data_IF_290276010519
#
_entry.id   IF_290276010519
#
_cell.length_a   1.000
_cell.length_b   1.000
_cell.length_c   1.000
_cell.angle_alpha   90.00
_cell.angle_beta   90.00
_cell.angle_gamma   90.00
#
_symmetry.space_group_name_H-M   'P 1'
#
loop_
_entity.id
_entity.type
_entity.pdbx_description
1 polymer ?
#
# COMPACT_ATOMS: atom_id res chain seq x y z
N UNK A 1 -28.99 3.48 35.58
CA UNK A 1 -27.36 3.72 35.99
C UNK A 1 -26.47 2.91 35.27
N UNK A 2 -25.84 3.47 33.61
CA UNK A 2 -25.50 3.14 32.35
C UNK A 2 -24.19 3.62 32.76
N UNK A 3 -23.44 2.15 33.03
CA UNK A 3 -22.06 2.24 33.01
C UNK A 3 -21.65 2.31 31.34
N UNK A 4 -20.96 3.24 31.69
CA UNK A 4 -20.36 3.94 30.42
C UNK A 4 -18.37 3.48 30.68
N UNK A 5 -18.59 2.39 30.40
CA UNK A 5 -16.90 1.77 30.39
C UNK A 5 -16.43 2.97 29.74
N UNK A 6 -15.54 3.87 30.18
CA UNK A 6 -14.36 4.64 29.39
C UNK A 6 -13.56 3.40 29.49
N UNK A 7 -13.49 3.54 28.22
CA UNK A 7 -12.05 2.74 27.58
C UNK A 7 -10.84 3.61 28.05
N UNK A 8 -10.06 3.39 28.26
CA UNK A 8 -8.93 4.52 28.47
C UNK A 8 -7.65 4.09 27.12
N UNK A 9 -8.23 4.71 26.35
CA UNK A 9 -7.81 4.77 25.13
C UNK A 9 -6.36 5.25 25.08
N UNK A 10 -5.31 4.44 24.58
CA UNK A 10 -3.82 5.04 25.19
C UNK A 10 -3.82 6.81 24.70
N UNK A 11 -3.19 7.44 25.35
CA UNK A 11 -3.30 8.98 24.87
C UNK A 11 -2.42 8.97 23.62
N UNK A 12 -1.71 8.43 22.84
CA UNK A 12 -0.52 8.33 21.94
C UNK A 12 -1.57 8.13 20.27
N UNK A 13 -2.67 7.82 20.30
CA UNK A 13 -3.48 7.70 18.75
C UNK A 13 -4.38 8.55 18.81
N UNK A 14 -4.20 9.69 18.25
CA UNK A 14 -5.44 10.67 18.26
C UNK A 14 -6.15 9.78 16.75
N UNK A 15 -7.37 9.71 17.10
CA UNK A 15 -8.43 8.85 16.00
C UNK A 15 -8.27 10.49 15.05
N UNK A 16 -8.23 10.19 13.53
CA UNK A 16 -8.62 11.56 12.53
C UNK A 16 -9.39 12.29 12.88
N UNK A 17 -9.60 13.34 11.90
CA UNK A 17 -10.85 14.04 11.90
C UNK A 17 -11.89 12.83 11.48
N UNK A 18 -13.17 13.31 12.21
CA UNK A 18 -14.38 12.42 12.07
C UNK A 18 -14.65 12.59 10.29
N UNK A 19 -14.80 11.70 9.27
CA UNK A 19 -15.94 12.09 8.16
C UNK A 19 -16.67 11.98 8.52
N UNK A 20 -17.53 12.39 7.13
CA UNK A 20 -18.96 12.41 7.40
C UNK A 20 -19.51 11.32 7.04
N UNK A 21 -21.14 10.48 7.47
CA UNK A 21 -20.91 9.28 6.83
C UNK A 21 -20.84 9.36 5.00
N UNK A 22 -21.52 9.91 4.39
CA UNK A 22 -21.36 10.02 2.64
C UNK A 22 -19.67 9.67 2.76
N UNK A 23 -18.58 10.17 3.31
CA UNK A 23 -17.51 10.25 2.82
C UNK A 23 -17.14 8.91 3.50
N UNK A 24 -17.36 8.03 4.41
CA UNK A 24 -16.84 7.01 4.89
C UNK A 24 -17.69 5.74 3.89
N UNK A 25 -18.77 6.07 3.51
CA UNK A 25 -19.63 5.26 2.69
C UNK A 25 -19.15 5.21 1.66
N UNK A 26 -18.39 6.42 1.01
CA UNK A 26 -17.99 5.96 -0.44
C UNK A 26 -16.30 5.55 -0.25
N UNK A 27 -15.62 6.20 0.73
CA UNK A 27 -14.32 5.61 1.03
C UNK A 27 -14.80 3.70 1.17
N UNK A 28 -15.62 3.21 1.99
CA UNK A 28 -15.93 1.94 1.95
C UNK A 28 -16.21 1.42 0.61
N UNK A 29 -16.66 1.58 -0.09
CA UNK A 29 -17.74 1.22 -1.26
C UNK A 29 -16.63 1.19 -2.35
N UNK A 30 -15.58 2.57 -2.72
CA UNK A 30 -14.82 2.62 -4.01
C UNK A 30 -13.65 1.71 -3.41
N UNK A 31 -13.18 1.04 -2.09
CA UNK A 31 -12.14 0.74 -2.04
C UNK A 31 -12.47 -1.23 -1.94
N UNK A 32 -13.62 -1.72 -1.47
CA UNK A 32 -14.84 -2.63 -1.50
C UNK A 32 -14.38 -3.29 -3.04
N UNK A 33 -14.99 -2.19 -4.06
CA UNK A 33 -15.08 -2.26 -5.63
C UNK A 33 -13.40 -2.75 -6.23
N UNK A 34 -12.33 -2.16 -5.41
CA UNK A 34 -11.24 -1.96 -5.87
C UNK A 34 -10.87 -3.55 -5.33
N UNK A 35 -11.14 -3.68 -4.34
CA UNK A 35 -10.58 -5.38 -3.33
C UNK A 35 -11.23 -6.25 -4.41
N UNK A 36 -12.74 -6.27 -4.55
CA UNK A 36 -12.67 -7.33 -5.74
C UNK A 36 -12.37 -7.24 -7.07
N UNK A 37 -11.76 -6.01 -7.74
CA UNK A 37 -11.20 -6.36 -9.25
C UNK A 37 -9.84 -6.76 -8.69
N UNK A 38 -9.07 -6.10 -7.65
CA UNK A 38 -7.82 -6.94 -7.47
C UNK A 38 -8.12 -8.87 -7.26
N UNK A 39 -9.13 -9.03 -6.33
CA UNK A 39 -9.34 -10.54 -6.59
C UNK A 39 -9.53 -10.96 -8.00
N UNK A 40 -10.46 -10.55 -8.51
CA UNK A 40 -10.39 -10.98 -10.14
C UNK A 40 -9.24 -11.07 -11.04
N UNK A 41 -8.34 -10.24 -11.13
CA UNK A 41 -7.10 -9.85 -11.65
C UNK A 41 -5.95 -10.68 -11.22
N UNK A 42 -6.15 -11.26 -9.86
CA UNK A 42 -5.21 -11.75 -9.55
C UNK A 42 -4.81 -13.39 -10.51
N UNK A 43 -5.90 -14.46 -10.71
CA UNK A 43 -5.13 -15.19 -11.66
C UNK A 43 -5.02 -14.91 -12.74
N UNK A 44 -5.78 -14.05 -13.77
CA UNK A 44 -5.77 -13.32 -14.78
C UNK A 44 -4.28 -12.85 -15.08
N UNK A 45 -3.30 -12.21 -14.41
CA UNK A 45 -2.33 -11.52 -14.14
C UNK A 45 -1.37 -12.50 -13.67
N UNK A 46 -1.89 -13.48 -13.08
CA UNK A 46 -0.66 -14.91 -12.83
C UNK A 46 -0.01 -15.94 -13.84
N UNK A 47 -1.25 -16.29 -14.41
CA UNK A 47 -1.44 -16.56 -15.59
C UNK A 47 -1.12 -15.51 -16.62
N UNK A 48 -0.83 -14.98 -16.93
CA UNK A 48 -0.74 -13.76 -18.31
C UNK A 48 0.99 -14.07 -18.25
N UNK A 49 1.53 -14.23 -16.73
CA UNK A 49 2.65 -13.28 -16.67
C UNK A 49 3.46 -14.57 -16.68
N UNK A 50 2.77 -16.34 -16.16
CA UNK A 50 3.38 -16.88 -16.37
C UNK A 50 3.80 -17.20 -17.97
N UNK A 51 2.88 -17.35 -18.31
CA UNK A 51 2.97 -18.07 -19.71
C UNK A 51 4.17 -16.66 -20.76
N UNK A 52 4.26 -15.69 -20.40
CA UNK A 52 5.06 -14.31 -21.50
C UNK A 52 6.17 -14.69 -20.65
N UNK A 53 6.24 -14.84 -19.19
CA UNK A 53 7.92 -14.16 -18.87
C UNK A 53 7.69 -15.30 -17.87
N UNK A 54 7.41 -16.59 -17.33
CA UNK A 54 7.79 -17.37 -16.45
C UNK A 54 7.53 -17.52 -14.91
N UNK A 55 7.62 -18.42 -14.24
CA UNK A 55 7.22 -18.28 -12.67
C UNK A 55 7.41 -17.55 -12.37
N UNK A 56 8.94 -17.16 -12.29
CA UNK A 56 9.72 -15.36 -11.46
C UNK A 56 8.26 -14.81 -11.51
N UNK A 57 8.05 -14.04 -12.59
CA UNK A 57 6.88 -13.03 -12.94
C UNK A 57 5.58 -13.41 -12.79
N UNK A 58 5.39 -14.37 -12.41
CA UNK A 58 3.88 -14.91 -12.37
C UNK A 58 4.20 -14.76 -10.38
N UNK A 59 5.01 -14.88 -9.82
CA UNK A 59 4.87 -14.76 -8.17
C UNK A 59 5.16 -13.27 -8.25
N UNK A 60 5.84 -12.74 -8.86
CA UNK A 60 6.23 -10.64 -8.72
C UNK A 60 4.92 -10.13 -9.08
N UNK A 61 4.20 -10.73 -9.86
CA UNK A 61 2.75 -10.17 -10.32
C UNK A 61 0.99 -10.68 -9.04
N UNK A 62 1.56 -11.76 -8.65
CA UNK A 62 0.90 -12.12 -7.40
C UNK A 62 1.08 -11.52 -6.66
N UNK A 63 2.46 -11.12 -6.14
CA UNK A 63 2.59 -10.30 -4.82
C UNK A 63 1.94 -8.99 -4.60
N UNK A 64 2.04 -8.50 -5.44
CA UNK A 64 2.09 -7.09 -5.92
C UNK A 64 0.32 -7.03 -5.99
N UNK A 65 -0.75 -7.63 -6.93
CA UNK A 65 -1.95 -8.13 -6.88
C UNK A 65 -2.21 -8.32 -5.41
N UNK A 66 -1.91 -9.24 -4.79
CA UNK A 66 -2.18 -9.47 -3.34
C UNK A 66 -1.95 -8.18 -2.47
N UNK A 67 -1.04 -7.67 -2.72
CA UNK A 67 -0.67 -6.54 -1.59
C UNK A 67 -1.90 -5.30 -1.81
N UNK A 68 -2.38 -5.11 -3.22
CA UNK A 68 -3.19 -4.23 -3.87
C UNK A 68 -4.70 -4.62 -3.04
N UNK A 69 -4.85 -5.90 -3.01
CA UNK A 69 -5.71 -6.51 -2.41
C UNK A 69 -6.08 -6.61 -0.98
N UNK A 70 -5.05 -6.57 -0.50
CA UNK A 70 -4.73 -6.23 1.12
C UNK A 70 -5.44 -5.12 1.48
N UNK A 71 -4.44 -4.24 0.85
CA UNK A 71 -4.57 -2.50 1.47
C UNK A 71 -5.79 -1.97 0.72
N UNK A 72 -7.02 -2.30 -0.26
CA UNK A 72 -8.33 -2.34 -0.37
C UNK A 72 -9.11 -2.94 0.25
N UNK A 73 -8.99 -4.07 0.59
CA UNK A 73 -9.36 -4.30 1.75
C UNK A 73 -9.79 -4.21 2.75
N UNK A 74 -8.61 -3.72 3.53
CA UNK A 74 -8.40 -3.11 5.03
C UNK A 74 -8.99 -1.84 4.81
N UNK A 75 -8.49 -0.73 3.96
CA UNK A 75 -9.36 0.22 3.68
C UNK A 75 -10.93 -0.11 3.77
N UNK A 76 -11.26 -0.48 3.15
CA UNK A 76 -12.92 -0.73 3.09
C UNK A 76 -13.66 -1.42 4.55
N UNK A 77 -12.82 -2.20 5.32
CA UNK A 77 -13.44 -2.62 6.63
C UNK A 77 -12.57 -0.89 7.52
N UNK A 78 -11.83 -0.31 7.53
CA UNK A 78 -11.53 0.64 7.83
C UNK A 78 -12.79 1.64 8.09
N UNK A 79 -13.10 1.66 6.74
CA UNK A 79 -14.09 3.00 6.89
C UNK A 79 -15.35 2.38 6.94
N UNK A 80 -15.84 1.08 6.91
CA UNK A 80 -17.35 0.05 7.37
C UNK A 80 -17.25 0.67 8.91
N UNK A 81 -16.23 0.91 9.68
CA UNK A 81 -16.06 0.64 10.84
C UNK A 81 -16.74 2.08 11.45
N UNK A 82 -17.71 1.64 12.40
CA UNK A 82 -18.19 2.89 13.45
C UNK A 82 -16.98 3.87 14.07
N UNK A 83 -17.32 5.17 13.98
CA UNK A 83 -16.23 6.08 14.82
C UNK A 83 -16.24 5.68 16.01
N UNK A 84 -17.26 5.35 16.79
CA UNK A 84 -17.13 4.68 18.14
C UNK A 84 -16.57 3.78 18.55
N UNK A 85 -16.45 2.68 17.59
CA UNK A 85 -15.80 1.74 17.62
C UNK A 85 -14.71 1.57 18.46
N UNK A 86 -13.76 1.00 19.56
CA UNK A 86 -13.28 0.49 19.97
C UNK A 86 -11.65 0.07 19.05
N UNK A 87 -12.43 -0.74 17.95
CA UNK A 87 -11.86 -1.58 16.59
C UNK A 87 -11.14 -0.48 15.55
N UNK A 88 -11.93 0.47 15.51
CA UNK A 88 -11.88 1.22 14.51
C UNK A 88 -9.97 1.76 14.60
N UNK A 89 -9.42 2.31 15.45
CA UNK A 89 -8.42 2.74 15.86
C UNK A 89 -7.34 1.08 15.13
N UNK A 90 -7.80 0.53 15.11
CA UNK A 90 -6.36 -1.26 15.09
C UNK A 90 -6.41 -0.64 13.78
N UNK A 91 -8.03 -1.08 13.29
CA UNK A 91 -8.14 -0.96 11.76
C UNK A 91 -7.46 0.03 11.30
N UNK A 92 -7.18 1.61 11.66
CA UNK A 92 -7.01 2.33 11.12
C UNK A 92 -5.32 2.28 10.83
N UNK A 93 -4.55 1.39 11.89
CA UNK A 93 -3.41 1.40 12.01
C UNK A 93 -3.20 -0.30 10.39
N UNK A 94 -3.87 -0.88 10.77
CA UNK A 94 -3.61 -1.99 9.50
C UNK A 94 -3.59 -1.10 8.38
N UNK A 95 -5.04 -0.37 7.96
CA UNK A 95 -5.16 0.16 6.65
C UNK A 95 -3.66 0.95 6.02
N UNK A 96 -2.98 2.41 7.56
CA UNK A 96 -2.21 2.67 6.96
C UNK A 96 -1.06 1.73 7.01
N UNK A 97 -0.71 0.79 7.35
CA UNK A 97 0.25 -0.26 7.33
C UNK A 97 -0.01 -0.79 5.69
N UNK A 98 -0.87 -1.45 5.24
CA UNK A 98 -1.21 -1.85 4.17
C UNK A 98 -0.76 -0.87 3.01
N UNK A 99 -0.35 0.12 2.54
CA UNK A 99 0.17 1.27 1.99
C UNK A 99 1.69 0.97 1.96
N UNK A 100 2.57 0.38 2.80
CA UNK A 100 3.61 0.15 2.86
C UNK A 100 3.81 -1.31 2.09
N UNK A 101 3.08 -1.64 2.09
CA UNK A 101 2.93 -3.26 1.42
C UNK A 101 2.74 -3.41 -0.26
N UNK A 102 1.55 -2.31 -0.25
CA UNK A 102 1.38 -1.76 -1.30
C UNK A 102 2.47 -1.43 -2.48
N UNK A 103 3.41 -0.63 -1.62
CA UNK A 103 4.16 0.20 -2.39
C UNK A 103 5.56 -0.88 -2.63
N UNK A 104 5.50 -1.50 -1.63
CA UNK A 104 6.61 -3.19 -1.81
C UNK A 104 6.81 -3.68 -2.93
N UNK A 105 5.17 -4.37 -2.58
CA UNK A 105 4.18 -5.25 -3.59
C UNK A 105 4.66 -5.35 -5.26
N UNK A 106 4.35 -3.56 -5.37
CA UNK A 106 4.48 -2.63 -6.76
C UNK A 106 6.05 -3.02 -7.36
N UNK A 107 7.10 -2.85 -6.68
CA UNK A 107 8.43 -2.73 -6.95
C UNK A 107 9.13 -4.65 -7.25
N UNK A 108 8.03 -5.50 -6.12
CA UNK A 108 8.21 -7.39 -6.85
C UNK A 108 8.42 -7.44 -7.84
N UNK A 109 7.83 -7.50 -8.89
CA UNK A 109 7.54 -7.87 -9.90
C UNK A 109 8.75 -6.81 -11.04
N UNK A 110 9.02 -5.70 -10.72
CA UNK A 110 10.03 -5.02 -11.27
C UNK A 110 11.31 -5.13 -11.22
N UNK A 111 11.54 -5.72 -9.70
CA UNK A 111 12.63 -6.37 -9.03
C UNK A 111 13.39 -7.46 -9.24
N UNK A 112 11.95 -8.48 -9.86
CA UNK A 112 12.43 -9.95 -10.05
C UNK A 112 12.86 -10.05 -11.65
N UNK A 113 11.84 -9.23 -12.47
CA UNK A 113 11.77 -9.68 -13.83
C UNK A 113 12.39 -8.97 -15.08
N UNK A 114 12.15 -7.37 -14.47
CA UNK A 114 13.08 -6.39 -15.17
C UNK A 114 14.35 -6.07 -15.14
N UNK A 115 14.75 -6.14 -13.42
CA UNK A 115 16.43 -5.33 -13.25
C UNK A 115 16.34 -7.09 -13.11
N UNK A 116 16.57 -7.95 -11.96
CA UNK A 116 16.61 -9.42 -11.97
C UNK A 116 18.06 -8.92 -11.41
N UNK A 117 18.84 -10.27 -10.87
CA UNK A 117 20.41 -10.38 -10.10
C UNK A 117 20.55 -9.70 -8.70
N UNK A 118 21.72 -9.08 -8.48
CA UNK A 118 22.08 -8.35 -7.49
C UNK A 118 21.17 -7.50 -7.07
N UNK A 119 20.83 -6.47 -8.07
CA UNK A 119 20.19 -5.45 -7.65
C UNK A 119 19.01 -5.17 -7.83
N UNK A 120 18.00 -6.35 -8.32
CA UNK A 120 16.94 -6.84 -8.18
C UNK A 120 16.55 -7.48 -6.68
N UNK A 121 17.53 -8.01 -6.45
CA UNK A 121 17.33 -8.26 -4.41
C UNK A 121 17.91 -7.42 -4.06
N UNK A 122 18.66 -6.00 -3.61
CA UNK A 122 18.86 -5.39 -2.98
C UNK A 122 17.49 -4.48 -3.23
N UNK A 123 16.58 -4.29 -4.20
CA UNK A 123 15.69 -3.59 -4.02
C UNK A 123 14.55 -4.21 -3.24
N UNK A 124 14.70 -5.43 -3.57
CA UNK A 124 13.32 -6.60 -2.41
C UNK A 124 13.55 -5.95 -0.96
N UNK A 125 14.97 -6.46 -1.19
CA UNK A 125 15.34 -6.23 0.42
C UNK A 125 15.22 -4.28 1.47
N UNK A 126 15.26 -3.53 0.56
CA UNK A 126 15.05 -2.25 0.97
C UNK A 126 13.68 -1.96 0.82
N UNK A 127 13.00 -2.51 -0.04
CA UNK A 127 11.17 -2.04 0.13
C UNK A 127 10.51 -2.86 1.12
N UNK A 128 10.99 -3.85 0.89
CA UNK A 128 10.33 -4.65 1.86
C UNK A 128 11.02 -5.30 3.43
N UNK A 129 12.30 -4.78 3.53
CA UNK A 129 13.16 -3.70 4.90
C UNK A 129 12.14 -2.59 5.45
N UNK A 130 12.06 -1.76 4.25
CA UNK A 130 11.64 -0.72 4.93
C UNK A 130 9.89 -0.80 5.43
N UNK A 131 9.13 -1.45 4.79
CA UNK A 131 7.79 -2.03 5.18
C UNK A 131 7.63 -2.47 6.16
N UNK A 132 8.54 -3.25 6.86
CA UNK A 132 8.81 -3.85 8.16
C UNK A 132 8.89 -2.85 8.81
N UNK A 133 10.50 -1.92 9.02
CA UNK A 133 10.54 -0.97 9.79
C UNK A 133 9.21 0.14 10.15
N UNK A 134 8.59 0.30 9.04
CA UNK A 134 7.47 1.49 9.10
C UNK A 134 5.84 0.68 9.93
N UNK A 135 5.79 -0.68 9.70
CA UNK A 135 4.48 -0.96 10.29
C UNK A 135 5.29 -1.44 11.54
N UNK A 136 6.91 -1.74 12.13
CA UNK A 136 6.88 -1.68 13.64
C UNK A 136 6.66 -0.79 13.75
N UNK A 137 7.38 0.37 13.60
CA UNK A 137 6.90 2.26 14.03
C UNK A 137 5.69 2.36 14.46
N UNK A 138 4.73 2.21 13.26
CA UNK A 138 3.34 2.43 13.66
C UNK A 138 2.84 1.51 14.46
N UNK A 139 3.03 0.18 15.30
CA UNK A 139 2.56 -0.45 16.13
C UNK A 139 3.52 -0.31 17.64
N UNK A 140 4.79 0.09 17.59
CA UNK A 140 5.72 0.39 19.03
C UNK A 140 5.36 2.00 19.13
N UNK A 141 5.99 2.75 18.13
CA UNK A 141 5.98 4.31 18.65
C UNK A 141 4.60 4.47 19.34
N UNK A 142 5.11 5.38 20.52
CA UNK A 142 4.33 6.49 21.71
C UNK A 142 3.79 7.20 20.93
N UNK A 143 4.13 7.92 20.00
CA UNK A 143 4.01 9.10 19.11
C UNK A 143 3.85 8.88 17.31
N UNK A 144 2.65 8.80 16.75
CA UNK A 144 2.95 8.27 15.05
C UNK A 144 3.05 9.77 15.01
N UNK A 145 4.31 9.93 14.30
CA UNK A 145 4.38 11.31 13.70
C UNK A 145 3.74 10.58 11.71
N UNK A 146 2.94 11.26 11.53
CA UNK A 146 2.22 11.22 10.21
C UNK A 146 3.12 11.73 8.97
N UNK A 147 3.68 13.31 8.84
CA UNK A 147 4.87 13.51 8.15
C UNK A 147 5.94 12.75 8.24
N UNK A 148 6.13 11.41 8.97
CA UNK A 148 7.91 10.67 8.68
C UNK A 148 6.92 9.74 8.34
N UNK A 149 5.60 9.46 8.61
CA UNK A 149 5.21 8.27 7.60
C UNK A 149 5.03 8.41 6.10
N UNK A 150 4.38 9.56 5.89
CA UNK A 150 4.63 10.22 4.34
C UNK A 150 5.85 10.30 3.56
N UNK A 151 6.68 10.38 4.39
CA UNK A 151 7.89 10.62 4.13
C UNK A 151 8.87 9.64 3.66
N UNK A 152 8.25 8.09 4.23
CA UNK A 152 8.93 7.23 3.95
C UNK A 152 8.02 6.79 2.99
N UNK A 153 6.53 6.84 2.97
CA UNK A 153 6.02 5.98 1.67
C UNK A 153 6.38 7.15 0.15
N UNK A 154 7.11 8.57 0.28
CA UNK A 154 7.09 9.14 -0.86
C UNK A 154 8.82 8.75 -1.39
N UNK A 155 9.62 8.15 -0.08
CA UNK A 155 11.03 7.85 -0.33
C UNK A 155 10.92 6.48 -1.12
N UNK A 156 10.31 5.35 -0.63
CA UNK A 156 9.75 3.97 -1.59
C UNK A 156 9.15 4.98 -2.50
N UNK A 157 8.11 4.99 -2.69
CA UNK A 157 7.55 5.41 -4.16
C UNK A 157 8.73 5.94 -5.32
N UNK A 158 9.58 6.78 -4.65
CA UNK A 158 10.65 7.24 -6.23
C UNK A 158 11.56 6.82 -5.91
N UNK A 159 11.70 6.07 -5.29
CA UNK A 159 13.21 5.06 -5.28
C UNK A 159 12.81 4.06 -6.88
N UNK A 160 12.09 4.42 -7.33
CA UNK A 160 12.05 3.97 -9.34
C UNK A 160 13.27 4.86 -9.85
N UNK A 161 13.31 6.14 -9.43
CA UNK A 161 14.31 7.10 -9.87
C UNK A 161 15.96 6.26 -10.35
N UNK A 162 16.25 5.51 -9.01
CA UNK A 162 17.75 5.07 -8.99
C UNK A 162 17.48 3.59 -10.03
N UNK A 163 16.58 3.04 -10.58
CA UNK A 163 16.27 2.02 -11.38
C UNK A 163 16.29 2.12 -12.58
N UNK A 164 15.72 3.41 -13.02
CA UNK A 164 15.78 3.57 -14.49
C UNK A 164 16.32 3.25 -15.61
N UNK A 165 17.93 3.44 -15.10
CA UNK A 165 19.33 3.30 -16.05
C UNK A 165 18.67 1.51 -16.21
N UNK A 166 18.77 0.94 -15.13
CA UNK A 166 18.61 -0.48 -15.08
C UNK A 166 17.47 -1.46 -16.31
N UNK A 167 16.12 -0.73 -16.33
CA UNK A 167 15.09 -0.85 -16.93
C UNK A 167 14.78 -0.16 -18.49
N UNK A 168 15.20 1.09 -18.45
CA UNK A 168 14.64 1.46 -19.97
C UNK A 168 14.99 1.22 -21.18
N UNK A 169 15.99 0.46 -21.28
CA UNK A 169 16.29 -0.46 -22.93
C UNK A 169 15.11 -1.65 -22.59
N UNK A 170 14.45 -2.04 -21.73
CA UNK A 170 14.19 -3.38 -21.62
C UNK A 170 12.55 -3.16 -21.36
N UNK A 171 11.98 -1.45 -21.52
CA UNK A 171 10.48 -1.40 -21.84
C UNK A 171 9.83 -0.39 -22.49
N UNK A 172 8.98 -0.58 -23.15
CA UNK A 172 8.51 0.41 -23.82
C UNK A 172 7.41 1.80 -23.50
N UNK A 173 7.40 1.89 -24.14
CA UNK A 173 7.03 4.03 -24.29
C UNK A 173 5.47 3.87 -23.39
N UNK A 174 4.62 2.56 -23.53
CA UNK A 174 3.24 2.58 -22.55
C UNK A 174 3.41 2.17 -21.36
N UNK A 175 4.81 1.22 -20.71
CA UNK A 175 5.23 1.19 -19.19
C UNK A 175 5.06 2.44 -18.94
N UNK A 176 6.18 3.56 -19.51
CA UNK A 176 6.84 4.68 -18.60
C UNK A 176 5.50 5.54 -18.78
N UNK A 177 4.60 5.64 -19.55
CA UNK A 177 3.44 6.34 -18.99
C UNK A 177 2.84 5.85 -18.35
N UNK A 178 2.34 4.83 -18.12
CA UNK A 178 1.77 4.54 -16.71
C UNK A 178 2.40 4.83 -15.76
N UNK A 179 3.58 4.26 -16.06
CA UNK A 179 4.72 4.44 -14.38
C UNK A 179 4.29 5.74 -13.90
N UNK A 180 4.76 7.11 -14.95
CA UNK A 180 4.35 8.57 -14.51
C UNK A 180 3.05 9.29 -14.25
N UNK A 181 2.26 8.33 -15.22
CA UNK A 181 0.66 8.95 -14.63
C UNK A 181 0.71 7.97 -12.93
N UNK A 182 1.06 7.07 -12.60
CA UNK A 182 0.68 6.13 -11.45
C UNK A 182 1.74 6.90 -10.50
N UNK A 183 3.17 7.63 -10.59
CA UNK A 183 3.97 8.37 -10.09
C UNK A 183 3.02 9.67 -8.96
N UNK A 184 2.61 10.36 -10.59
CA UNK A 184 2.23 11.82 -10.35
C UNK A 184 0.92 11.80 -9.78
N UNK A 185 0.03 10.59 -9.67
CA UNK A 185 -1.37 10.66 -9.24
C UNK A 185 -0.93 10.38 -7.68
N UNK A 186 -0.09 9.53 -7.62
CA UNK A 186 0.50 9.20 -6.00
C UNK A 186 1.16 9.92 -5.47
N UNK A 187 1.98 10.99 -6.13
CA UNK A 187 2.30 12.35 -5.27
C UNK A 187 1.31 13.49 -4.99
N UNK A 188 0.25 13.43 -6.16
CA UNK A 188 -0.45 14.52 -5.88
C UNK A 188 -2.04 13.95 -4.72
N UNK A 189 -1.84 12.69 -4.66
CA UNK A 189 -2.70 12.19 -3.59
C UNK A 189 -2.12 12.15 -1.78
N UNK A 190 -0.35 12.54 -2.04
CA UNK A 190 0.39 12.41 -0.82
C UNK A 190 -0.20 14.08 -0.39
N UNK A 191 0.22 14.88 -1.61
CA UNK A 191 0.02 16.30 -1.30
C UNK A 191 -1.10 16.71 -0.43
N UNK A 192 -2.23 15.72 -0.62
CA UNK A 192 -3.53 15.97 -0.55
C UNK A 192 -4.17 15.26 0.70
N UNK A 193 -3.57 14.48 1.48
CA UNK A 193 -2.71 13.73 2.96
C UNK A 193 -2.34 14.84 3.51
N UNK A 194 -1.21 15.45 3.30
CA UNK A 194 -0.39 16.06 3.76
C UNK A 194 -1.32 16.81 4.97
#
# INVERSE_FOLDING_TARGET
>A
MSNTATFNTSPNLKLSKKLSFGEEVANSVTHAVGAVAMLVLLPITAVHANNGYGMTAAVGMSVFVISLFLMFLSSAIYHAMDYNSPHKMVLRIIDHSMIYIAIAGSYTPVALSLVGGWLGYSIIILQWGTTIFGILYKIFAKKINEKFSLFLYLMMGWLVIFIIPAIVTKTGPAFWGLMLAGGLSYTVGAAFYA
#
